data_IF_296683929634
#
_entry.id   IF_296683929634
#
_cell.length_a   1.000
_cell.length_b   1.000
_cell.length_c   1.000
_cell.angle_alpha   90.00
_cell.angle_beta   90.00
_cell.angle_gamma   90.00
#
_symmetry.space_group_name_H-M   'P 1'
#
loop_
_entity.id
_entity.type
_entity.pdbx_description
1 polymer ?
#
# COMPACT_ATOMS: atom_id res chain seq x y z
N UNK A 1 -3.63 35.76 51.21
CA UNK A 1 -4.56 34.68 50.47
C UNK A 1 -4.47 34.82 49.17
N UNK A 2 -3.68 34.38 48.22
CA UNK A 2 -3.55 34.47 46.64
C UNK A 2 -4.15 33.28 46.87
N UNK A 3 -5.06 33.14 45.83
CA UNK A 3 -5.60 32.02 45.08
C UNK A 3 -5.01 32.02 43.72
N UNK A 4 -4.05 30.93 43.29
CA UNK A 4 -3.23 30.79 42.91
C UNK A 4 -3.58 30.05 41.68
N UNK A 5 -4.28 30.57 40.66
CA UNK A 5 -5.07 29.59 39.36
C UNK A 5 -4.23 29.30 39.09
N UNK A 6 -4.15 27.79 39.10
CA UNK A 6 -3.57 26.68 37.90
C UNK A 6 -4.14 26.92 36.53
N UNK A 7 -3.70 27.69 35.67
CA UNK A 7 -4.33 28.02 34.64
C UNK A 7 -3.62 26.29 34.13
N UNK A 8 -4.76 26.00 33.66
CA UNK A 8 -4.87 24.91 32.91
C UNK A 8 -4.94 24.89 31.57
N UNK A 9 -3.09 24.52 31.20
CA UNK A 9 -2.47 25.24 29.86
C UNK A 9 -2.78 23.37 29.36
N UNK A 10 -3.73 23.03 28.91
CA UNK A 10 -3.61 21.91 28.25
C UNK A 10 -4.89 22.02 27.18
N UNK A 11 -5.13 22.71 26.33
CA UNK A 11 -5.97 23.24 25.58
C UNK A 11 -5.88 23.52 24.26
N UNK A 12 -4.44 23.50 23.99
CA UNK A 12 -3.68 24.59 22.79
C UNK A 12 -2.74 23.75 21.77
N UNK A 13 -2.63 22.57 21.24
CA UNK A 13 -2.05 21.94 20.53
C UNK A 13 -2.29 20.89 19.64
N UNK A 14 -3.91 21.29 19.33
CA UNK A 14 -4.45 20.53 18.13
C UNK A 14 -5.16 21.85 16.92
N UNK A 15 -4.84 22.90 16.50
CA UNK A 15 -4.97 23.69 15.98
C UNK A 15 -3.84 24.62 14.77
N UNK A 16 -2.79 23.72 14.71
CA UNK A 16 -1.39 24.16 14.31
C UNK A 16 -1.24 23.63 12.69
N UNK A 17 -2.42 22.48 12.34
CA UNK A 17 -2.44 21.74 10.93
C UNK A 17 -3.10 22.21 9.96
N UNK A 18 -3.77 23.23 9.94
CA UNK A 18 -4.89 23.48 9.24
C UNK A 18 -4.59 24.30 8.59
N UNK A 19 -3.54 25.12 7.85
CA UNK A 19 -3.32 26.57 6.95
C UNK A 19 -2.28 26.06 6.28
N UNK A 20 -1.83 24.77 5.59
CA UNK A 20 -1.24 24.48 4.30
C UNK A 20 -2.34 24.11 3.59
N UNK A 21 -2.93 24.79 2.71
CA UNK A 21 -3.59 24.35 1.69
C UNK A 21 -3.45 23.35 0.75
N UNK A 22 -2.43 22.70 0.75
CA UNK A 22 -2.00 21.59 0.34
C UNK A 22 -2.35 20.19 0.77
N UNK A 23 -3.86 19.71 0.39
CA UNK A 23 -3.55 18.28 0.71
C UNK A 23 -2.79 17.31 -0.48
N UNK A 24 -1.39 17.36 0.12
CA UNK A 24 -0.75 16.25 -0.33
C UNK A 24 -1.54 15.35 0.16
N UNK A 25 -2.15 13.84 -1.08
CA UNK A 25 -2.55 12.84 -0.10
C UNK A 25 -1.39 11.75 0.10
N UNK A 26 -1.00 12.05 1.71
CA UNK A 26 -0.31 11.65 2.48
C UNK A 26 -0.39 10.01 2.61
N UNK A 27 0.35 9.50 1.70
CA UNK A 27 0.24 8.05 1.81
C UNK A 27 1.53 7.47 2.55
N UNK A 28 1.49 7.45 3.62
CA UNK A 28 3.01 7.53 4.82
C UNK A 28 3.47 5.91 4.50
N UNK A 29 2.34 4.75 4.68
CA UNK A 29 2.40 3.73 4.23
C UNK A 29 3.34 3.21 3.01
N UNK A 30 2.62 3.58 1.73
CA UNK A 30 2.83 3.63 0.51
C UNK A 30 4.47 3.88 0.34
N UNK A 31 4.88 5.11 0.98
CA UNK A 31 6.14 6.02 0.70
C UNK A 31 7.13 5.15 1.83
N UNK A 32 6.77 3.75 2.64
CA UNK A 32 7.77 3.60 3.76
C UNK A 32 8.02 2.26 2.66
N UNK A 33 6.65 1.89 2.68
CA UNK A 33 7.05 0.41 1.51
C UNK A 33 8.10 0.49 0.46
N UNK A 34 7.73 2.11 -0.42
CA UNK A 34 8.76 1.85 -1.70
C UNK A 34 9.65 2.22 -1.60
N UNK A 35 10.21 2.83 0.64
CA UNK A 35 11.61 2.54 0.29
C UNK A 35 12.07 1.29 1.07
N UNK A 36 11.19 0.29 1.27
CA UNK A 36 11.94 -1.15 1.68
C UNK A 36 12.03 -0.93 3.20
N UNK A 37 11.23 -0.06 4.14
CA UNK A 37 11.15 0.18 5.19
C UNK A 37 10.18 -0.58 5.99
N UNK A 38 10.21 -1.78 6.34
CA UNK A 38 9.20 -2.41 7.41
C UNK A 38 8.78 -2.05 8.51
N UNK A 39 10.08 -2.21 9.07
CA UNK A 39 9.26 -1.27 10.72
C UNK A 39 8.93 0.02 10.50
N UNK A 40 8.94 0.63 9.71
CA UNK A 40 8.24 2.12 9.41
C UNK A 40 6.56 1.77 8.90
N UNK A 41 6.76 0.85 8.33
CA UNK A 41 5.44 0.38 7.91
C UNK A 41 4.77 0.12 9.08
N UNK A 42 5.21 -0.69 9.70
CA UNK A 42 4.76 -1.84 11.01
C UNK A 42 4.27 -0.25 11.98
N UNK A 43 4.92 0.34 12.43
CA UNK A 43 5.26 1.35 12.84
C UNK A 43 3.49 2.48 12.91
N UNK A 44 3.47 2.75 11.64
CA UNK A 44 2.57 3.66 10.94
C UNK A 44 1.15 2.64 11.00
N UNK A 45 1.00 1.41 10.73
CA UNK A 45 -0.13 0.82 10.86
C UNK A 45 -0.62 0.57 12.03
N UNK A 46 0.32 0.98 13.11
CA UNK A 46 0.22 0.74 14.60
C UNK A 46 -0.65 2.13 15.25
N UNK A 47 -0.19 2.94 14.34
CA UNK A 47 -0.64 4.30 14.90
C UNK A 47 -1.88 4.78 14.08
N UNK A 48 -2.40 3.87 13.64
CA UNK A 48 -3.84 3.86 12.95
C UNK A 48 -3.68 4.83 11.50
N UNK A 49 -2.00 4.54 10.72
CA UNK A 49 -2.59 4.97 9.01
C UNK A 49 -3.20 4.54 8.20
N UNK A 50 -3.87 4.96 7.22
CA UNK A 50 -4.84 4.35 5.90
C UNK A 50 -3.60 3.42 5.41
N UNK A 51 -3.55 2.13 5.51
CA UNK A 51 -3.33 1.06 4.44
C UNK A 51 -3.34 0.91 3.10
N UNK A 52 -4.69 1.85 2.80
CA UNK A 52 -4.90 1.87 1.45
C UNK A 52 -4.83 3.29 0.81
N UNK A 53 -3.66 4.10 1.63
CA UNK A 53 -3.88 5.55 1.02
C UNK A 53 -2.84 5.09 0.12
N UNK A 54 -3.42 5.81 -1.30
CA UNK A 54 -2.13 5.72 -2.38
C UNK A 54 -1.39 7.15 -2.82
N UNK A 55 -0.76 6.35 -3.48
CA UNK A 55 0.27 7.83 -3.78
C UNK A 55 -0.10 8.38 -5.15
N UNK A 56 0.33 9.41 -5.38
CA UNK A 56 -0.47 10.07 -6.91
C UNK A 56 -0.97 9.16 -8.24
N UNK A 57 0.28 8.25 -8.37
CA UNK A 57 -0.27 7.39 -9.34
C UNK A 57 -1.15 6.48 -9.47
N UNK A 58 -1.59 5.59 -7.76
CA UNK A 58 -2.39 5.09 -7.35
C UNK A 58 -1.95 3.97 -6.88
N UNK A 59 -0.41 4.01 -6.65
CA UNK A 59 0.28 2.72 -5.95
C UNK A 59 0.29 2.87 -4.66
N UNK A 60 -0.23 1.85 -3.79
CA UNK A 60 -0.34 1.42 -2.70
C UNK A 60 0.88 0.72 -2.15
N UNK A 61 0.76 0.81 -0.57
CA UNK A 61 2.01 -0.24 -0.32
C UNK A 61 1.99 -1.61 -0.35
N UNK A 62 0.76 -1.89 -0.92
CA UNK A 62 0.86 -3.45 -1.18
C UNK A 62 1.14 -3.54 -2.91
N UNK A 63 1.28 -2.65 -3.23
CA UNK A 63 1.56 -2.65 -4.76
C UNK A 63 2.84 -2.47 -4.73
N UNK A 64 3.47 -1.70 -4.12
CA UNK A 64 5.40 -1.62 -3.74
C UNK A 64 5.66 -3.34 -2.89
N UNK A 65 4.50 -3.93 -2.16
CA UNK A 65 5.18 -4.92 -1.79
C UNK A 65 5.46 -6.50 -2.90
N UNK A 66 4.50 -6.23 -3.91
CA UNK A 66 4.25 -6.97 -4.68
C UNK A 66 5.34 -6.56 -5.91
N UNK A 67 6.10 -5.80 -6.14
CA UNK A 67 6.33 -5.24 -7.43
C UNK A 67 8.08 -5.45 -6.57
N UNK A 68 8.35 -5.58 -4.92
CA UNK A 68 9.50 -6.17 -4.90
C UNK A 68 9.61 -7.46 -4.34
N UNK A 69 8.58 -8.37 -4.46
CA UNK A 69 8.47 -9.67 -4.14
C UNK A 69 8.49 -9.93 -2.69
N UNK A 70 8.31 -8.48 -1.72
CA UNK A 70 8.27 -8.78 -0.06
C UNK A 70 6.95 -9.45 0.62
N UNK A 71 7.04 -10.81 0.58
CA UNK A 71 5.88 -11.74 0.64
C UNK A 71 5.28 -11.09 2.57
N UNK A 72 6.20 -11.02 3.12
CA UNK A 72 5.88 -10.96 4.88
C UNK A 72 5.14 -9.61 4.58
N UNK A 73 5.76 -8.53 4.19
CA UNK A 73 5.19 -6.91 3.82
C UNK A 73 3.76 -7.24 3.65
N UNK A 74 3.68 -7.97 2.70
CA UNK A 74 2.56 -8.02 1.98
C UNK A 74 1.21 -8.79 2.58
N UNK A 75 1.65 -9.85 3.24
CA UNK A 75 0.81 -10.61 4.50
C UNK A 75 0.78 -9.58 5.76
N UNK A 76 1.57 -8.44 5.97
CA UNK A 76 0.82 -7.81 7.30
C UNK A 76 0.25 -6.73 6.67
N UNK A 77 0.67 -6.44 5.26
CA UNK A 77 -0.76 -5.05 4.73
C UNK A 77 -1.86 -5.70 4.34
N UNK A 78 -1.84 -7.03 4.20
CA UNK A 78 -3.19 -7.58 3.64
C UNK A 78 -3.94 -7.73 4.68
N UNK A 79 -3.21 -8.05 6.15
CA UNK A 79 -3.81 -8.56 7.93
C UNK A 79 -4.11 -6.70 8.38
N UNK A 80 -3.46 -5.85 7.76
CA UNK A 80 -4.27 -4.54 8.11
C UNK A 80 -5.01 -4.34 7.57
N UNK A 81 -6.00 -5.24 6.44
CA UNK A 81 -6.89 -4.34 5.53
C UNK A 81 -6.64 -3.66 4.25
N UNK A 82 -5.46 -4.65 3.94
CA UNK A 82 -4.83 -3.34 2.66
C UNK A 82 -5.68 -4.23 1.01
N UNK A 83 -6.21 -3.50 0.50
CA UNK A 83 -7.21 -3.95 -0.61
C UNK A 83 -6.07 -4.68 -2.25
N UNK A 84 -6.71 -5.82 -2.19
CA UNK A 84 -5.64 -6.58 -2.97
C UNK A 84 -6.26 -6.36 -4.16
N UNK A 85 -7.32 -5.41 -4.42
CA UNK A 85 -8.07 -5.29 -5.61
C UNK A 85 -7.82 -3.44 -6.45
N UNK A 86 -7.36 -3.29 -5.10
CA UNK A 86 -6.74 -1.62 -5.51
C UNK A 86 -5.96 -1.55 -7.17
N UNK A 87 -6.07 -0.42 -8.01
CA UNK A 87 -5.71 -0.23 -9.43
C UNK A 87 -4.50 1.16 -9.24
N UNK A 88 -3.71 1.15 -9.96
CA UNK A 88 -3.49 2.31 -10.43
C UNK A 88 -3.76 3.18 -11.62
N UNK A 89 -3.39 4.15 -11.62
CA UNK A 89 -4.02 5.06 -12.21
C UNK A 89 -3.95 5.28 -13.59
N UNK A 90 -2.68 5.14 -13.78
CA UNK A 90 -2.06 4.20 -15.14
C UNK A 90 -2.29 2.89 -15.48
N UNK A 91 -2.71 2.51 -16.12
CA UNK A 91 -3.37 1.11 -16.70
C UNK A 91 -3.78 -0.08 -15.89
N UNK A 92 -4.07 0.48 -14.70
CA UNK A 92 -5.29 -0.10 -14.14
C UNK A 92 -4.72 -1.66 -13.54
N UNK A 93 -3.48 -1.44 -13.16
CA UNK A 93 -2.71 -2.50 -12.63
C UNK A 93 -3.34 -2.98 -11.14
N UNK A 94 -3.32 -4.10 -10.83
CA UNK A 94 -3.16 -4.45 -9.43
C UNK A 94 -1.97 -5.06 -8.56
N UNK A 95 -1.85 -5.20 -7.65
CA UNK A 95 -0.68 -5.93 -6.86
C UNK A 95 -0.41 -7.04 -7.44
N UNK A 96 -1.76 -8.08 -8.14
CA UNK A 96 -0.93 -9.25 -8.85
C UNK A 96 -0.43 -9.17 -10.13
N UNK A 97 -0.84 -8.16 -10.74
CA UNK A 97 -0.52 -8.10 -12.09
C UNK A 97 1.12 -7.08 -11.57
N UNK A 98 1.57 -6.69 -10.70
CA UNK A 98 2.91 -6.09 -10.69
C UNK A 98 4.02 -7.46 -10.41
N UNK A 99 3.69 -8.54 -9.29
CA UNK A 99 4.04 -9.58 -8.94
C UNK A 99 3.89 -10.51 -9.87
N UNK A 100 3.73 -10.71 -10.99
CA UNK A 100 3.17 -11.16 -11.95
C UNK A 100 4.34 -11.03 -12.86
N UNK A 101 4.68 -10.00 -13.36
CA UNK A 101 5.59 -8.93 -14.24
C UNK A 101 7.26 -9.25 -13.38
N UNK A 102 7.12 -9.41 -12.06
CA UNK A 102 8.23 -9.56 -11.58
C UNK A 102 8.56 -11.15 -11.70
N UNK A 103 7.45 -11.77 -12.04
CA UNK A 103 7.76 -13.33 -12.06
C UNK A 103 8.13 -13.93 -10.55
N UNK A 104 7.51 -13.47 -9.28
CA UNK A 104 7.35 -13.95 -8.23
C UNK A 104 6.26 -14.83 -7.50
N UNK A 105 6.53 -16.21 -7.68
CA UNK A 105 5.46 -17.31 -7.55
C UNK A 105 4.87 -17.26 -6.03
N UNK A 106 5.91 -16.96 -5.03
CA UNK A 106 5.57 -16.91 -3.88
C UNK A 106 4.04 -15.51 -3.26
N UNK A 107 4.79 -14.39 -3.92
CA UNK A 107 3.76 -13.15 -3.89
C UNK A 107 2.76 -13.48 -4.42
N UNK A 108 2.66 -13.81 -5.67
CA UNK A 108 1.74 -14.65 -6.56
C UNK A 108 0.33 -15.46 -5.79
N UNK A 109 0.93 -16.09 -5.65
CA UNK A 109 0.46 -17.21 -4.46
C UNK A 109 -0.26 -16.65 -3.28
N UNK A 110 0.41 -15.82 -2.73
CA UNK A 110 0.02 -15.40 -1.66
C UNK A 110 -1.27 -14.01 -1.89
N UNK A 111 -1.51 -13.39 -3.05
CA UNK A 111 -2.12 -12.63 -3.47
C UNK A 111 -3.46 -13.39 -3.37
N UNK A 112 -3.54 -14.22 -4.41
CA UNK A 112 -4.36 -14.85 -4.57
C UNK A 112 -5.11 -16.05 -3.64
N UNK A 113 -4.22 -15.91 -2.74
CA UNK A 113 -5.19 -17.03 -1.26
C UNK A 113 -5.81 -15.69 -0.94
N UNK A 114 -5.33 -14.41 -0.46
CA UNK A 114 -5.82 -13.53 -0.55
C UNK A 114 -7.33 -12.72 -1.24
N UNK A 115 -7.32 -13.69 -2.16
CA UNK A 115 -8.75 -12.85 -2.71
C UNK A 115 -8.48 -12.23 -4.24
N UNK A 116 -7.40 -12.04 -4.80
CA UNK A 116 -7.02 -11.29 -5.58
C UNK A 116 -7.27 -11.84 -7.18
N UNK A 117 -8.09 -10.94 -7.66
CA UNK A 117 -8.44 -11.83 -8.94
C UNK A 117 -7.46 -12.00 -10.11
N UNK A 118 -7.27 -13.44 -10.77
CA UNK A 118 -6.67 -13.45 -12.09
C UNK A 118 -7.05 -13.35 -13.45
N UNK A 119 -8.30 -12.95 -13.29
CA UNK A 119 -8.51 -12.88 -14.60
C UNK A 119 -8.98 -11.33 -14.62
N UNK A 120 -8.41 -10.11 -13.50
CA UNK A 120 -9.16 -8.72 -13.93
C UNK A 120 -7.89 -8.57 -15.01
N UNK A 121 -8.18 -8.18 -16.05
CA UNK A 121 -7.47 -7.39 -17.26
C UNK A 121 -7.41 -5.82 -16.64
N UNK A 122 -6.04 -5.41 -17.30
CA UNK A 122 -5.14 -3.90 -17.17
C UNK A 122 -6.76 -2.96 -18.13
N UNK A 123 -6.16 -1.48 -18.07
CA UNK A 123 -7.38 -0.82 -19.07
C UNK A 123 -6.90 -0.67 -20.49
N UNK A 124 -5.93 -1.23 -20.74
CA UNK A 124 -5.85 -0.50 -22.41
C UNK A 124 -5.04 -2.02 -22.95
N UNK A 125 -5.32 -3.24 -22.47
CA UNK A 125 -4.72 -3.67 -23.11
C UNK A 125 -5.65 -5.52 -22.47
N UNK A 126 -6.41 -5.20 -21.47
CA UNK A 126 -6.99 -6.19 -20.97
C UNK A 126 -6.47 -7.62 -20.83
N UNK A 127 -4.80 -6.74 -20.30
CA UNK A 127 -3.55 -8.04 -19.90
C UNK A 127 -4.00 -8.40 -18.80
N UNK A 128 -4.04 -9.79 -18.29
CA UNK A 128 -4.33 -10.21 -17.72
C UNK A 128 -3.04 -10.22 -16.88
N UNK A 129 -2.88 -11.23 -15.25
CA UNK A 129 -1.52 -11.14 -14.37
C UNK A 129 -1.12 -12.93 -15.09
N UNK A 130 -1.79 -13.22 -15.99
CA UNK A 130 -0.80 -14.58 -16.68
C UNK A 130 -0.23 -14.37 -17.94
N UNK A 131 -0.74 -13.09 -18.61
CA UNK A 131 -0.08 -12.56 -19.75
C UNK A 131 1.41 -12.11 -18.92
N UNK A 132 0.96 -11.50 -17.74
CA UNK A 132 2.61 -10.80 -16.95
C UNK A 132 3.26 -12.08 -16.95
N UNK A 133 3.03 -13.06 -15.91
CA UNK A 133 3.56 -14.13 -15.85
C UNK A 133 4.72 -14.74 -16.99
N UNK A 134 3.91 -15.39 -17.74
CA UNK A 134 4.11 -16.00 -19.22
C UNK A 134 5.39 -14.95 -19.91
N UNK A 135 5.13 -13.94 -19.85
CA UNK A 135 5.93 -12.70 -20.20
C UNK A 135 7.85 -12.77 -19.29
N UNK A 136 6.99 -13.33 -17.91
CA UNK A 136 8.58 -13.01 -16.80
C UNK A 136 9.49 -14.08 -17.38
N UNK A 137 8.79 -15.20 -17.52
CA UNK A 137 9.74 -16.72 -18.24
C UNK A 137 9.66 -17.12 -16.94
N UNK A 138 9.44 -16.97 -15.85
CA UNK A 138 9.47 -17.81 -14.65
C UNK A 138 7.83 -19.15 -14.36
N UNK A 139 8.41 -19.80 -15.16
CA UNK A 139 7.36 -21.30 -15.04
C UNK A 139 6.68 -21.23 -13.43
N UNK A 140 7.43 -20.82 -12.65
CA UNK A 140 6.51 -21.33 -11.06
C UNK A 140 5.57 -19.88 -10.89
N UNK A 141 5.59 -19.13 -11.55
CA UNK A 141 4.76 -18.20 -11.82
C UNK A 141 3.34 -18.10 -12.48
N UNK A 142 3.44 -19.03 -13.21
CA UNK A 142 2.26 -19.46 -14.30
C UNK A 142 1.55 -20.43 -14.00
#
# INVERSE_FOLDING_TARGET
MKNERRRNVLGTLCVAVLLSGSVALDSPVADAAMRGDFEMVRSLLQQGSDVNAAQGDGMTALHWAAERGAVDLAQMLIYAGGSVDAVTRIGAYTPLHLASKAGNAGMIRALIDAGSDPAQGTASAEATPLHFAAASGNADAI
#
